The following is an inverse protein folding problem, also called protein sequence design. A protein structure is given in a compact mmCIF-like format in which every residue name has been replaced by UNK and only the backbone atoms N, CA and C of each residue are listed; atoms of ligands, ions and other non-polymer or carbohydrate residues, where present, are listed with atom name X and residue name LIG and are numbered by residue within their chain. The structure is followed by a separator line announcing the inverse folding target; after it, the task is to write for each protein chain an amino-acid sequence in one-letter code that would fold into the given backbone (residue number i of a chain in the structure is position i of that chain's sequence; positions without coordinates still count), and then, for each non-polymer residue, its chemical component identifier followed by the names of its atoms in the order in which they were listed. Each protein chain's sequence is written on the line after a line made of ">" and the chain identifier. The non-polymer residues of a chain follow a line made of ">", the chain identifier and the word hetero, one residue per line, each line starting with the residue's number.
data_IF_119013242121
#
_entry.id   IF_119013242121
#
_cell.length_a   1.000
_cell.length_b   1.000
_cell.length_c   1.000
_cell.angle_alpha   90.00
_cell.angle_beta   90.00
_cell.angle_gamma   90.00
#
_symmetry.space_group_name_H-M   'P 1'
#
loop_
_entity.id
_entity.type
_entity.pdbx_description
1 polymer ?
#
# COMPACT_ATOMS: atom_id res chain seq x y z
N UNK A 1 -1.28 53.04 -59.24
CA UNK A 1 -0.10 52.24 -57.96
C UNK A 1 -0.52 51.04 -57.60
N UNK A 2 0.22 50.41 -58.13
CA UNK A 2 0.17 48.70 -57.82
C UNK A 2 0.97 48.24 -57.10
N UNK A 3 0.21 47.33 -55.98
CA UNK A 3 0.95 47.13 -54.54
C UNK A 3 1.47 45.99 -54.92
N UNK A 4 2.89 45.62 -55.02
CA UNK A 4 3.48 44.54 -55.14
C UNK A 4 3.39 43.63 -53.80
N UNK A 5 3.15 42.49 -53.87
CA UNK A 5 2.80 41.41 -52.47
C UNK A 5 4.08 40.89 -52.43
N UNK A 6 4.46 40.85 -51.19
CA UNK A 6 5.92 40.22 -50.79
C UNK A 6 5.36 38.78 -50.43
N UNK A 7 6.12 37.72 -50.50
CA UNK A 7 5.97 36.41 -50.83
C UNK A 7 7.37 36.25 -49.72
N UNK A 8 7.02 35.88 -48.18
CA UNK A 8 7.64 35.47 -47.61
C UNK A 8 7.53 34.10 -47.21
N UNK A 9 9.08 33.50 -47.30
CA UNK A 9 8.94 31.97 -47.05
C UNK A 9 9.08 31.58 -45.70
N UNK A 10 8.01 30.24 -45.74
CA UNK A 10 8.15 29.53 -44.69
C UNK A 10 9.22 28.59 -44.08
N UNK A 11 9.84 29.15 -43.26
CA UNK A 11 10.84 28.50 -42.71
C UNK A 11 10.55 27.22 -41.48
N UNK A 12 10.70 26.00 -41.85
CA UNK A 12 10.05 24.67 -41.28
C UNK A 12 10.99 24.57 -40.29
N UNK A 13 10.91 25.08 -39.37
CA UNK A 13 11.64 24.76 -38.03
C UNK A 13 11.67 23.62 -37.52
N UNK A 14 11.99 22.37 -37.66
CA UNK A 14 11.84 21.40 -37.25
C UNK A 14 12.64 21.02 -35.76
N UNK A 15 11.49 21.43 -34.94
CA UNK A 15 11.85 21.27 -33.50
C UNK A 15 12.13 19.70 -33.02
N UNK A 16 13.12 19.41 -32.94
CA UNK A 16 14.10 18.19 -32.44
C UNK A 16 13.65 17.86 -30.89
N UNK A 17 12.79 17.57 -30.74
CA UNK A 17 12.09 17.09 -29.24
C UNK A 17 13.14 16.26 -28.97
N UNK A 18 14.32 16.59 -28.13
CA UNK A 18 15.27 15.76 -27.52
C UNK A 18 14.31 15.32 -25.85
N UNK A 19 13.65 14.04 -26.10
CA UNK A 19 13.31 13.55 -25.03
C UNK A 19 14.36 12.84 -24.26
N UNK A 20 14.52 13.50 -22.81
CA UNK A 20 15.01 12.96 -21.77
C UNK A 20 14.32 11.86 -21.50
N UNK A 21 14.74 10.59 -22.09
CA UNK A 21 14.46 9.29 -21.61
C UNK A 21 15.46 9.31 -20.15
N UNK A 22 14.59 9.40 -19.31
CA UNK A 22 14.78 8.76 -17.64
C UNK A 22 15.23 7.73 -17.77
N UNK A 23 17.08 7.53 -17.71
CA UNK A 23 16.95 5.60 -17.90
C UNK A 23 16.66 5.56 -15.95
N UNK A 24 15.57 4.91 -15.66
CA UNK A 24 15.61 4.45 -14.01
C UNK A 24 16.35 3.57 -14.84
N UNK A 25 17.05 3.66 -13.66
CA UNK A 25 18.28 2.37 -13.67
C UNK A 25 17.40 1.06 -13.43
N UNK A 26 17.14 0.11 -14.01
CA UNK A 26 16.89 -0.95 -14.20
C UNK A 26 17.14 -1.86 -13.53
N UNK A 27 17.32 -2.13 -12.09
CA UNK A 27 17.81 -2.85 -11.53
C UNK A 27 17.95 -4.58 -11.95
N UNK A 28 18.93 -4.65 -11.88
CA UNK A 28 19.14 -6.28 -12.50
C UNK A 28 18.70 -7.12 -11.76
N UNK A 29 17.19 -7.81 -11.93
CA UNK A 29 16.73 -9.05 -10.85
C UNK A 29 18.00 -9.59 -10.30
N UNK A 30 19.36 -10.22 -11.10
CA UNK A 30 20.19 -11.41 -10.25
C UNK A 30 21.01 -10.49 -9.63
N UNK A 31 21.04 -9.09 -9.02
CA UNK A 31 21.24 -8.28 -8.01
C UNK A 31 20.46 -8.20 -7.13
N UNK A 32 19.31 -8.44 -6.48
CA UNK A 32 18.29 -8.59 -5.82
C UNK A 32 18.16 -9.72 -4.79
N UNK A 33 18.20 -9.65 -3.21
CA UNK A 33 18.76 -10.29 -2.16
C UNK A 33 19.89 -11.00 -2.44
N UNK A 34 21.03 -10.05 -3.02
CA UNK A 34 22.44 -10.88 -2.86
C UNK A 34 23.16 -9.76 -2.24
N UNK A 35 22.85 -8.84 -1.63
CA UNK A 35 23.42 -7.75 -0.97
C UNK A 35 24.44 -8.60 0.40
N UNK A 36 25.73 -8.15 0.70
CA UNK A 36 26.47 -8.51 1.88
C UNK A 36 25.49 -8.33 3.24
N UNK A 37 25.00 -9.06 4.00
CA UNK A 37 24.56 -9.08 5.20
C UNK A 37 23.11 -8.97 4.87
N UNK A 38 22.48 -9.37 3.79
CA UNK A 38 21.47 -9.50 3.52
C UNK A 38 20.66 -11.52 4.78
N UNK A 39 19.86 -11.03 5.33
CA UNK A 39 19.23 -12.03 6.33
C UNK A 39 18.52 -13.13 4.88
N UNK A 40 19.30 -14.31 5.19
CA UNK A 40 19.36 -15.67 4.73
C UNK A 40 17.93 -16.62 4.84
N UNK A 41 17.64 -16.10 5.90
CA UNK A 41 16.03 -16.45 7.00
C UNK A 41 15.21 -14.94 7.05
N UNK A 42 13.71 -15.55 7.15
CA UNK A 42 12.72 -14.59 7.38
C UNK A 42 12.80 -13.77 6.05
N UNK A 43 11.64 -13.15 5.82
CA UNK A 43 11.37 -11.75 4.68
C UNK A 43 12.27 -10.88 5.07
N UNK A 44 12.88 -10.15 4.20
CA UNK A 44 13.43 -8.88 3.81
C UNK A 44 12.81 -8.06 2.96
N UNK A 45 12.35 -6.90 2.87
CA UNK A 45 12.14 -6.28 1.63
C UNK A 45 13.33 -6.02 0.71
N UNK A 46 12.53 -5.83 -0.59
CA UNK A 46 13.87 -5.72 -1.85
C UNK A 46 14.69 -4.42 -1.43
N UNK A 47 14.63 -3.23 -1.05
CA UNK A 47 14.87 -2.05 -0.35
C UNK A 47 14.23 -1.67 0.61
N UNK A 48 14.44 -0.68 1.77
CA UNK A 48 14.14 0.46 2.83
C UNK A 48 14.48 -0.35 3.57
N UNK A 49 12.63 -0.48 4.55
CA UNK A 49 12.75 -0.52 5.77
C UNK A 49 11.31 -1.55 5.81
N UNK A 50 11.01 -2.48 6.66
CA UNK A 50 10.24 -3.16 7.04
C UNK A 50 9.78 -3.00 8.94
N UNK A 51 8.57 -2.35 8.52
CA UNK A 51 7.65 -1.97 9.80
C UNK A 51 7.47 -3.49 10.68
N UNK A 52 6.20 -3.23 11.54
CA UNK A 52 5.46 -4.58 11.45
C UNK A 52 4.75 -5.26 11.48
N UNK A 53 4.79 -6.26 11.42
CA UNK A 53 3.58 -7.40 10.52
C UNK A 53 2.52 -6.87 10.98
N UNK A 54 1.46 -5.85 9.44
CA UNK A 54 0.27 -5.62 10.25
C UNK A 54 -1.01 -6.52 9.59
N UNK A 55 -0.48 -7.81 8.93
CA UNK A 55 -1.84 -8.45 8.68
C UNK A 55 -1.51 -9.61 8.18
N UNK A 56 -1.62 -10.84 8.77
CA UNK A 56 -0.60 -12.01 8.30
C UNK A 56 -2.13 -12.95 8.68
N UNK A 57 -2.37 -13.50 7.17
CA UNK A 57 -3.49 -14.35 7.06
C UNK A 57 -3.02 -15.38 5.99
N UNK A 58 -3.45 -16.38 6.09
CA UNK A 58 -3.76 -17.43 4.89
C UNK A 58 -5.20 -17.97 4.24
N UNK A 59 -5.07 -17.53 2.81
CA UNK A 59 -6.18 -17.45 2.05
C UNK A 59 -5.90 -17.64 0.55
N UNK A 60 -6.41 -18.65 -0.15
CA UNK A 60 -6.97 -18.58 -1.34
C UNK A 60 -5.34 -19.58 -1.68
N UNK A 61 -5.35 -20.62 -0.64
CA UNK A 61 -3.94 -21.39 -0.84
C UNK A 61 -2.64 -20.58 -0.68
N UNK A 62 -2.24 -19.58 0.12
CA UNK A 62 -1.04 -18.62 -0.01
C UNK A 62 -1.02 -18.14 1.60
N UNK A 63 -0.13 -17.72 2.44
CA UNK A 63 0.31 -16.80 2.95
C UNK A 63 0.50 -15.78 3.17
N UNK A 64 -0.24 -14.22 3.04
CA UNK A 64 -0.55 -12.86 2.76
C UNK A 64 0.05 -12.64 4.14
N UNK A 65 0.89 -11.59 4.26
CA UNK A 65 2.10 -10.73 5.12
C UNK A 65 1.90 -9.06 4.56
N UNK A 66 1.54 -8.34 5.57
CA UNK A 66 1.31 -7.01 5.15
C UNK A 66 2.18 -6.65 6.35
N UNK A 67 3.04 -4.87 6.04
CA UNK A 67 3.75 -4.54 7.04
C UNK A 67 3.33 -2.95 6.60
N UNK A 68 3.44 -2.34 5.15
CA UNK A 68 3.05 -1.11 4.39
C UNK A 68 3.14 -1.87 2.84
N UNK A 69 3.74 -2.98 2.57
CA UNK A 69 3.53 -3.34 1.73
C UNK A 69 3.06 -4.88 1.49
N UNK A 70 3.33 -5.67 0.53
CA UNK A 70 2.10 -6.88 0.81
C UNK A 70 3.63 -8.11 0.14
N UNK A 71 3.61 -9.33 1.06
CA UNK A 71 4.11 -10.69 0.46
C UNK A 71 3.08 -11.48 0.54
N UNK A 72 3.51 -12.47 -0.39
CA UNK A 72 3.16 -13.69 -0.49
C UNK A 72 4.01 -14.92 -0.39
N UNK A 73 3.69 -15.78 0.35
CA UNK A 73 4.06 -17.23 0.16
C UNK A 73 3.18 -18.62 0.30
N UNK A 74 4.14 -19.65 -0.22
CA UNK A 74 2.94 -20.83 -0.16
C UNK A 74 3.51 -21.57 0.96
N UNK A 75 4.75 -21.30 1.70
CA UNK A 75 5.34 -22.47 2.43
C UNK A 75 6.05 -21.73 3.84
N UNK A 76 5.90 -20.46 3.75
CA UNK A 76 6.18 -19.74 4.87
C UNK A 76 8.07 -19.37 5.22
N UNK A 77 8.72 -19.47 4.04
CA UNK A 77 10.09 -19.62 3.71
C UNK A 77 10.27 -19.02 2.47
N UNK A 78 9.82 -19.16 1.62
CA UNK A 78 9.83 -18.56 0.35
C UNK A 78 8.86 -17.30 0.14
N UNK A 79 9.07 -16.38 0.30
CA UNK A 79 8.69 -14.96 0.07
C UNK A 79 8.65 -14.54 -1.38
N UNK A 80 6.99 -13.95 -1.94
CA UNK A 80 7.68 -12.85 -3.03
C UNK A 80 6.98 -11.69 -2.57
N UNK A 81 7.78 -10.60 -3.13
CA UNK A 81 7.06 -9.46 -2.61
C UNK A 81 6.10 -8.79 -4.08
N UNK A 82 4.68 -8.48 -3.31
CA UNK A 82 3.40 -8.53 -4.61
C UNK A 82 3.67 -6.76 -4.67
N UNK A 83 3.92 -6.01 -3.99
CA UNK A 83 3.81 -4.06 -3.77
C UNK A 83 4.67 -3.88 -2.38
N UNK A 84 5.39 -2.78 -3.13
CA UNK A 84 6.41 -2.24 -1.56
C UNK A 84 5.11 -1.55 -0.43
N UNK A 85 4.23 -0.85 -1.58
CA UNK A 85 2.96 -0.12 -0.86
C UNK A 85 1.66 -0.08 -0.82
N UNK A 86 1.06 -1.36 0.04
CA UNK A 86 -0.13 -1.61 0.26
C UNK A 86 -1.06 -0.33 0.82
N UNK A 87 -0.55 0.39 1.50
CA UNK A 87 -1.17 1.57 1.74
C UNK A 87 -0.04 2.93 2.02
N UNK A 88 -0.76 4.17 1.31
CA UNK A 88 -0.41 5.21 1.53
C UNK A 88 -0.94 6.32 1.84
N UNK A 89 -0.09 6.84 2.90
CA UNK A 89 -0.71 8.23 3.29
C UNK A 89 -1.01 9.18 2.37
N UNK A 90 -1.83 10.27 2.52
CA UNK A 90 -2.48 11.07 1.88
C UNK A 90 -2.49 12.54 2.20
N UNK A 91 -2.21 12.06 3.36
CA UNK A 91 -2.02 13.89 4.24
C UNK A 91 -0.60 14.04 5.15
N UNK A 92 -0.10 14.89 4.69
CA UNK A 92 1.80 15.11 5.21
C UNK A 92 1.54 15.42 6.87
N UNK A 93 0.00 15.41 7.52
CA UNK A 93 -0.14 15.29 8.62
C UNK A 93 -0.25 13.98 9.81
N UNK A 94 -1.38 13.17 8.42
CA UNK A 94 -1.64 12.01 9.01
C UNK A 94 -0.49 11.07 8.23
N UNK A 95 0.24 9.84 9.63
CA UNK A 95 0.68 8.75 9.38
C UNK A 95 -0.07 7.36 9.62
N UNK A 96 0.17 6.19 9.29
CA UNK A 96 -0.63 4.81 9.53
C UNK A 96 0.30 3.76 10.16
N UNK A 97 -0.09 3.74 11.27
CA UNK A 97 1.07 2.61 12.32
C UNK A 97 0.16 1.50 12.05
N UNK A 98 0.55 0.49 12.89
CA UNK A 98 0.64 -1.44 12.60
C UNK A 98 -1.05 -1.41 13.04
N UNK A 99 -1.55 -2.37 12.39
CA UNK A 99 -2.87 -2.90 12.68
C UNK A 99 -2.46 -4.52 11.92
N UNK A 100 -4.19 -4.90 12.18
CA UNK A 100 -4.19 -5.88 11.34
C UNK A 100 -4.92 -6.22 10.44
N UNK A 101 -4.96 -7.39 9.54
CA UNK A 101 -6.45 -7.24 8.36
C UNK A 101 -7.09 -8.82 8.59
N UNK A 102 -8.28 -8.71 7.73
CA UNK A 102 -9.20 -10.16 7.98
C UNK A 102 -9.47 -10.29 6.51
N UNK A 103 -10.01 -11.62 6.10
CA UNK A 103 -11.22 -11.74 4.85
C UNK A 103 -12.56 -11.58 5.76
N UNK A 104 -13.13 -11.18 4.78
CA UNK A 104 -14.40 -10.46 5.14
C UNK A 104 -15.26 -11.29 4.36
N UNK A 105 -15.68 -12.85 5.25
CA UNK A 105 -15.87 -13.72 3.69
C UNK A 105 -17.77 -13.59 3.95
N UNK A 106 -18.18 -13.15 4.93
CA UNK A 106 -20.07 -12.87 4.86
C UNK A 106 -20.21 -11.53 4.21
N UNK A 107 -19.04 -10.76 3.85
CA UNK A 107 -19.76 -8.25 4.04
C UNK A 107 -19.98 -8.31 5.14
N UNK A 108 -19.62 -9.12 6.14
CA UNK A 108 -20.24 -8.15 7.70
C UNK A 108 -20.02 -6.35 8.11
N UNK A 109 -18.78 -6.44 7.20
CA UNK A 109 -17.87 -4.81 7.37
C UNK A 109 -18.69 -3.83 5.84
N UNK A 110 -19.47 -4.51 5.01
CA UNK A 110 -20.08 -3.84 4.05
C UNK A 110 -19.45 -3.68 2.70
N UNK A 111 -18.25 -3.79 2.58
CA UNK A 111 -17.44 -3.26 1.54
C UNK A 111 -17.19 -4.43 0.36
N UNK A 112 -18.15 -5.79 0.36
CA UNK A 112 -18.12 -6.92 -0.37
C UNK A 112 -17.77 -8.17 0.41
N UNK A 113 -18.38 -9.27 -0.37
CA UNK A 113 -17.90 -10.19 0.23
C UNK A 113 -16.32 -10.53 -0.39
N UNK A 114 -15.80 -11.34 0.43
CA UNK A 114 -14.26 -11.66 0.27
C UNK A 114 -13.39 -10.65 0.28
N UNK A 115 -13.55 -8.96 0.57
CA UNK A 115 -12.98 -8.23 0.58
C UNK A 115 -11.76 -8.24 2.15
N UNK A 116 -10.62 -7.82 1.68
CA UNK A 116 -9.31 -7.80 2.67
C UNK A 116 -10.52 -6.79 3.30
N UNK A 117 -9.95 -6.24 4.93
CA UNK A 117 -10.34 -5.37 5.62
C UNK A 117 -9.62 -5.00 6.26
N UNK A 118 -8.78 -3.94 6.81
CA UNK A 118 -7.31 -3.83 7.64
C UNK A 118 -8.10 -2.73 8.41
N UNK A 119 -7.95 -2.88 9.72
CA UNK A 119 -7.92 -1.66 10.71
C UNK A 119 -6.55 -1.76 11.30
N UNK A 120 -6.02 -0.26 11.69
CA UNK A 120 -5.00 0.03 11.55
C UNK A 120 -4.94 1.41 12.16
N UNK A 121 -3.72 1.64 13.02
CA UNK A 121 -3.52 3.28 13.82
C UNK A 121 -3.37 4.43 12.52
N UNK A 122 -4.13 5.17 12.83
CA UNK A 122 -4.49 6.75 12.54
C UNK A 122 -3.47 7.49 13.53
N UNK A 123 -2.62 7.94 13.09
CA UNK A 123 -1.53 8.97 13.73
C UNK A 123 -1.74 10.39 12.99
N UNK A 124 -1.90 11.56 13.98
CA UNK A 124 -1.98 12.66 13.98
C UNK A 124 -0.63 13.30 14.38
N UNK A 125 -0.07 13.81 13.78
CA UNK A 125 1.81 14.07 13.82
C UNK A 125 1.71 15.31 14.50
N UNK A 126 0.81 16.31 14.30
CA UNK A 126 0.95 17.75 15.63
C UNK A 126 0.41 17.20 16.61
N UNK A 127 -0.90 16.72 17.03
CA UNK A 127 -1.00 16.32 18.35
C UNK A 127 -0.80 15.20 18.96
N UNK A 128 0.13 14.52 18.05
CA UNK A 128 0.27 13.04 18.42
C UNK A 128 -0.86 12.57 18.84
N UNK A 129 -2.14 12.04 18.70
CA UNK A 129 -3.27 11.80 18.62
C UNK A 129 -3.23 10.58 17.66
N UNK A 130 -3.72 9.12 18.46
CA UNK A 130 -3.97 8.29 18.16
C UNK A 130 -5.13 7.50 17.83
N UNK A 131 -5.61 6.97 16.57
CA UNK A 131 -6.62 7.22 16.84
C UNK A 131 -7.02 5.47 15.75
N UNK A 132 -7.93 4.60 15.66
CA UNK A 132 -8.22 3.57 14.79
C UNK A 132 -9.49 3.69 13.47
N UNK A 133 -8.48 3.38 12.44
CA UNK A 133 -9.29 3.50 10.84
C UNK A 133 -9.43 1.86 10.49
N UNK A 134 -10.52 2.32 9.70
CA UNK A 134 -10.20 1.32 8.70
C UNK A 134 -10.13 1.45 7.30
N UNK A 135 -9.53 0.66 6.09
CA UNK A 135 -9.37 0.35 5.02
C UNK A 135 -9.39 -0.64 4.77
N UNK A 136 -10.08 -0.91 2.91
CA UNK A 136 -10.45 -2.63 2.43
C UNK A 136 -9.70 -2.43 0.97
N UNK A 137 -9.53 -3.44 0.65
CA UNK A 137 -9.28 -4.42 -0.42
C UNK A 137 -9.86 -5.20 -1.48
N UNK A 138 -10.06 -5.14 -2.26
CA UNK A 138 -10.91 -6.12 -3.16
C UNK A 138 -9.47 -7.33 -3.82
N UNK A 139 -8.44 -6.51 -4.48
CA UNK A 139 -7.24 -7.47 -4.70
C UNK A 139 -6.25 -7.53 -3.75
N UNK A 140 -6.14 -7.21 -2.13
CA UNK A 140 -5.17 -7.17 -1.61
C UNK A 140 -3.71 -6.56 -1.95
N UNK A 141 -3.99 -5.79 -2.95
CA UNK A 141 -2.54 -4.64 -2.82
C UNK A 141 -2.75 -3.10 -2.56
N UNK A 142 -4.13 -3.19 -3.73
CA UNK A 142 -4.66 -1.17 -3.35
C UNK A 142 -5.57 -1.52 -2.27
N UNK A 143 -5.18 -0.11 -1.24
CA UNK A 143 -6.75 -0.69 -0.31
C UNK A 143 -7.09 0.76 -0.05
N UNK A 144 -8.20 0.84 0.08
CA UNK A 144 -9.01 2.20 -0.53
C UNK A 144 -10.01 2.88 1.51
N UNK A 145 -8.93 3.68 1.53
CA UNK A 145 -9.37 3.98 3.55
C UNK A 145 -10.77 4.36 3.37
N UNK A 146 -11.71 3.81 4.64
CA UNK A 146 -13.05 4.21 4.21
C UNK A 146 -13.39 5.67 4.84
N UNK A 147 -14.50 6.39 4.10
CA UNK A 147 -14.55 7.96 4.64
C UNK A 147 -14.94 7.95 5.79
N UNK A 148 -15.65 7.37 6.50
CA UNK A 148 -15.73 7.49 8.25
C UNK A 148 -14.81 7.30 8.70
N UNK A 149 -13.40 7.46 8.51
CA UNK A 149 -12.16 7.26 9.49
C UNK A 149 -12.53 8.39 10.20
N UNK A 150 -11.77 8.61 11.68
CA UNK A 150 -11.46 7.48 12.37
C UNK A 150 -12.67 6.66 12.63
N UNK A 151 -12.46 5.58 13.08
CA UNK A 151 -13.98 4.65 13.64
C UNK A 151 -14.13 4.58 15.26
N UNK A 152 -12.32 4.53 15.40
CA UNK A 152 -12.69 4.85 17.11
C UNK A 152 -11.91 5.58 17.72
N UNK A 153 -12.24 6.40 18.35
CA UNK A 153 -11.06 7.71 18.54
C UNK A 153 -11.37 7.97 20.57
N UNK A 154 -10.35 7.61 20.91
CA UNK A 154 -9.80 8.05 22.78
C UNK A 154 -9.68 9.22 22.94
N UNK A 155 -8.77 9.53 21.71
CA UNK A 155 -8.40 11.51 22.04
C UNK A 155 -7.12 10.90 23.17
N UNK A 156 -6.42 10.27 22.85
CA UNK A 156 -5.58 9.48 23.04
C UNK A 156 -4.16 9.41 22.39
N UNK A 157 -3.02 9.70 23.07
CA UNK A 157 -1.63 9.46 22.31
C UNK A 157 -1.13 7.97 22.53
N UNK A 158 -1.64 6.94 22.98
CA UNK A 158 -1.43 5.85 23.02
C UNK A 158 -2.74 4.82 22.88
N UNK A 159 -3.09 5.05 21.94
CA UNK A 159 -3.85 4.43 21.56
C UNK A 159 -4.15 4.15 20.11
N UNK A 160 -3.34 2.38 19.90
CA UNK A 160 -2.63 1.82 18.51
C UNK A 160 -2.56 0.13 18.76
N UNK A 161 -2.57 -0.18 17.63
CA UNK A 161 -2.20 -1.12 17.30
C UNK A 161 -3.40 -2.45 17.27
N UNK A 162 -4.83 -1.65 16.23
CA UNK A 162 -6.10 -2.84 16.29
C UNK A 162 -5.66 -4.34 16.07
N UNK A 163 -6.23 -5.01 16.79
CA UNK A 163 -6.66 -6.53 16.34
C UNK A 163 -7.98 -6.80 16.02
N UNK A 164 -8.28 -7.06 14.31
CA UNK A 164 -9.55 -7.59 13.94
C UNK A 164 -9.11 -8.97 13.75
N UNK A 165 -10.59 -9.33 14.22
CA UNK A 165 -10.78 -11.19 14.18
C UNK A 165 -12.28 -11.70 13.38
N UNK A 166 -12.18 -12.70 12.78
CA UNK A 166 -13.59 -13.09 12.41
C UNK A 166 -14.38 -13.95 13.37
N UNK A 167 -15.23 -13.59 13.98
CA UNK A 167 -16.16 -14.35 14.72
C UNK A 167 -17.14 -14.81 13.89
N UNK A 168 -17.30 -16.43 14.61
CA UNK A 168 -18.82 -17.07 14.47
C UNK A 168 -19.97 -16.86 15.67
N UNK A 169 -20.60 -15.66 15.57
CA UNK A 169 -21.52 -15.70 16.87
C UNK A 169 -21.58 -16.94 16.17
N UNK A 170 -22.44 -18.18 17.97
CA UNK A 170 -23.01 -18.90 17.68
C UNK A 170 -24.47 -18.50 17.72
N UNK A 171 -25.45 -18.79 16.48
CA UNK A 171 -26.40 -18.50 16.84
C UNK A 171 -27.11 -18.91 18.45
N UNK A 172 -27.40 -18.05 19.07
CA UNK A 172 -28.13 -17.68 20.33
C UNK A 172 -29.68 -18.51 19.54
N UNK A 173 -29.93 -19.86 19.94
CA UNK A 173 -31.81 -20.26 19.17
C UNK A 173 -32.03 -19.76 20.77
#
# INVERSE_FOLDING_TARGET
>A
MKIQKMKIPAILGALLLAGTLSAGAQMNSDSLYKEPYRPQYHFSPEKGWIGDPSGFMYYQGKYHMYWWGKVESTDLVHYQQITPYAMTGTDDNISYFTGSAVIDKNNTAGFGKGAYVAAYTVFEKDSKKQAQGISFSHDGKTFHYYEGNPVLDLWSTEFRDPTVSGTSRPKIG
#
